data_IF_327153913409
#
_entry.id   IF_327153913409
#
_cell.length_a   1.000
_cell.length_b   1.000
_cell.length_c   1.000
_cell.angle_alpha   90.00
_cell.angle_beta   90.00
_cell.angle_gamma   90.00
#
_symmetry.space_group_name_H-M   'P 1'
#
loop_
_entity.id
_entity.type
_entity.pdbx_description
1 polymer ?
#
# COMPACT_ATOMS: atom_id res chain seq x y z
N UNK A 1 -11.33 -6.08 -15.54
CA UNK A 1 -9.48 -6.17 -15.09
C UNK A 1 -9.07 -5.24 -14.82
N UNK A 2 -8.38 -4.95 -13.78
CA UNK A 2 -8.09 -3.94 -12.76
C UNK A 2 -6.78 -3.87 -12.06
N UNK A 3 -6.00 -2.55 -12.08
CA UNK A 3 -5.19 -2.71 -11.07
C UNK A 3 -5.89 -3.05 -9.62
N UNK A 4 -5.15 -4.08 -8.51
CA UNK A 4 -5.84 -4.05 -7.28
C UNK A 4 -4.49 -3.25 -6.45
N UNK A 5 -5.41 -1.58 -5.94
CA UNK A 5 -4.10 -1.61 -5.28
C UNK A 5 -4.37 -1.79 -3.45
N UNK A 6 -3.12 -2.30 -2.79
CA UNK A 6 -3.57 -2.70 -1.23
C UNK A 6 -2.81 -1.91 -0.71
N UNK A 7 -2.47 -2.04 0.75
CA UNK A 7 -1.93 -1.84 1.20
C UNK A 7 -1.68 -3.01 2.57
N UNK A 8 -0.69 -3.12 2.90
CA UNK A 8 -0.53 -3.96 4.05
C UNK A 8 -1.07 -3.70 5.33
N UNK A 9 -1.32 -5.12 5.77
CA UNK A 9 -1.59 -5.61 7.08
C UNK A 9 -0.92 -4.77 8.13
N UNK A 10 -2.00 -4.49 9.30
CA UNK A 10 -1.57 -3.88 10.46
C UNK A 10 -0.48 -4.38 11.02
N UNK A 11 0.89 -3.43 11.61
CA UNK A 11 1.78 -3.76 12.48
C UNK A 11 1.95 -3.74 13.80
N UNK A 12 2.43 -3.81 14.93
CA UNK A 12 1.93 -3.13 16.25
C UNK A 12 2.56 -1.94 15.94
N UNK A 13 4.12 -1.37 15.08
CA UNK A 13 4.48 -0.05 14.91
C UNK A 13 3.19 0.80 14.59
N UNK A 14 2.70 0.07 13.44
CA UNK A 14 1.14 1.66 13.35
C UNK A 14 0.81 2.02 14.00
N UNK A 15 0.63 0.93 15.61
CA UNK A 15 -0.45 1.13 16.39
C UNK A 15 0.43 2.36 17.05
N UNK A 16 1.42 1.79 17.49
CA UNK A 16 2.61 2.59 18.09
C UNK A 16 2.71 3.96 17.34
N UNK A 17 2.80 4.39 16.33
CA UNK A 17 2.94 5.71 15.82
C UNK A 17 4.67 5.45 15.46
N UNK A 18 5.35 4.51 15.17
CA UNK A 18 6.44 4.82 14.81
C UNK A 18 7.19 4.25 13.32
N UNK A 19 7.88 5.48 12.87
CA UNK A 19 8.15 5.01 11.44
C UNK A 19 8.91 3.73 11.60
N UNK A 20 8.25 3.00 10.82
CA UNK A 20 9.06 1.46 10.56
C UNK A 20 9.88 1.06 9.70
N UNK A 21 10.96 0.37 10.72
CA UNK A 21 12.41 -0.54 9.91
C UNK A 21 11.19 -1.66 8.73
N UNK A 22 12.33 -2.12 7.89
CA UNK A 22 12.35 -2.85 6.69
C UNK A 22 11.41 -4.26 7.37
N UNK A 23 11.89 -4.16 8.32
CA UNK A 23 11.58 -6.21 9.07
C UNK A 23 10.52 -5.81 9.50
N UNK A 24 9.72 -4.69 9.73
CA UNK A 24 9.12 -4.91 10.64
C UNK A 24 7.89 -5.87 10.33
N UNK A 25 7.49 -6.95 10.91
CA UNK A 25 5.95 -7.47 10.46
C UNK A 25 4.87 -7.12 10.70
N UNK A 26 3.79 -8.36 10.23
CA UNK A 26 2.44 -7.91 10.83
C UNK A 26 2.43 -8.20 12.29
N UNK A 27 1.52 -7.59 12.69
CA UNK A 27 0.36 -7.97 13.80
C UNK A 27 -0.07 -9.21 13.63
N UNK A 28 -1.00 -9.99 14.94
CA UNK A 28 -1.66 -10.87 14.80
C UNK A 28 -3.20 -10.19 14.30
N UNK A 29 -3.41 -9.00 14.51
CA UNK A 29 -4.69 -8.63 13.39
C UNK A 29 -4.32 -8.12 12.06
N UNK A 30 -2.89 -7.41 12.38
CA UNK A 30 -2.78 -7.43 10.50
C UNK A 30 -2.86 -8.92 9.93
N UNK A 31 -2.25 -9.64 10.71
CA UNK A 31 -2.46 -11.15 9.68
C UNK A 31 -3.88 -11.55 9.81
N UNK A 32 -4.69 -11.43 10.33
CA UNK A 32 -6.45 -11.13 10.43
C UNK A 32 -6.68 -11.06 9.13
N UNK A 33 -6.39 -9.60 9.42
CA UNK A 33 -6.72 -8.61 8.07
C UNK A 33 -6.11 -8.93 6.66
N UNK A 34 -5.60 -9.36 6.38
CA UNK A 34 -4.44 -9.85 5.62
C UNK A 34 -5.35 -11.31 5.08
N UNK A 35 -5.79 -12.50 5.69
CA UNK A 35 -6.73 -13.32 5.43
C UNK A 35 -7.84 -12.92 4.77
N UNK A 36 -8.43 -11.68 5.75
CA UNK A 36 -9.99 -11.36 5.36
C UNK A 36 -10.04 -11.39 3.79
N UNK A 37 -8.78 -10.31 4.02
CA UNK A 37 -8.41 -9.53 2.34
C UNK A 37 -8.29 -10.63 1.28
N UNK A 38 -7.59 -11.90 1.38
CA UNK A 38 -7.20 -12.15 0.53
C UNK A 38 -8.15 -13.83 0.38
N UNK A 39 -9.51 -13.95 1.02
CA UNK A 39 -10.85 -14.17 0.90
C UNK A 39 -11.43 -13.37 0.07
N UNK A 40 -11.64 -12.26 0.35
CA UNK A 40 -12.20 -11.19 -1.15
C UNK A 40 -11.70 -11.37 -2.57
N UNK A 41 -10.30 -11.29 -2.24
CA UNK A 41 -9.46 -11.13 -3.51
C UNK A 41 -9.99 -12.54 -4.54
N UNK A 42 -9.80 -13.90 -3.72
CA UNK A 42 -10.30 -15.05 -4.59
C UNK A 42 -11.45 -14.97 -5.67
N UNK A 43 -12.32 -13.89 -5.62
CA UNK A 43 -13.44 -13.77 -6.68
C UNK A 43 -12.93 -12.72 -7.41
N UNK A 44 -11.61 -12.06 -7.46
CA UNK A 44 -11.54 -10.80 -7.93
C UNK A 44 -10.69 -11.32 -9.49
N UNK A 45 -10.36 -12.53 -9.84
CA UNK A 45 -9.65 -12.99 -10.58
C UNK A 45 -8.21 -12.60 -10.84
N UNK A 46 -7.20 -12.52 -9.47
CA UNK A 46 -6.08 -11.92 -9.38
C UNK A 46 -5.53 -13.24 -10.04
N UNK A 47 -4.50 -13.06 -11.14
CA UNK A 47 -3.36 -13.53 -11.69
C UNK A 47 -1.71 -13.66 -11.41
N UNK A 48 -1.62 -12.18 -11.01
CA UNK A 48 0.00 -11.42 -10.58
C UNK A 48 -0.40 -11.18 -9.11
N UNK A 49 0.49 -11.04 -8.44
CA UNK A 49 0.53 -10.32 -7.33
C UNK A 49 2.01 -9.46 -7.92
N UNK A 50 2.15 -8.15 -7.65
CA UNK A 50 3.36 -7.74 -7.29
C UNK A 50 3.58 -6.60 -6.00
N UNK A 51 4.64 -6.98 -5.24
CA UNK A 51 4.59 -6.66 -4.19
C UNK A 51 5.92 -5.81 -3.39
N UNK A 52 5.98 -4.99 -2.33
CA UNK A 52 6.75 -3.84 -2.47
C UNK A 52 7.42 -5.78 -1.04
N UNK A 53 8.94 -5.91 -0.92
CA UNK A 53 9.93 -6.67 -0.75
C UNK A 53 9.89 -6.20 1.18
N UNK A 54 9.25 -5.01 1.52
CA UNK A 54 9.31 -5.28 3.12
C UNK A 54 8.41 -6.29 3.59
N UNK A 55 8.71 -6.35 4.93
CA UNK A 55 8.28 -7.78 5.27
C UNK A 55 6.84 -7.89 5.88
N UNK A 56 6.01 -6.93 6.10
CA UNK A 56 4.40 -6.61 6.16
C UNK A 56 3.68 -6.73 4.62
N UNK A 57 4.45 -5.76 3.69
CA UNK A 57 3.62 -6.23 2.47
C UNK A 57 4.24 -7.62 2.05
N UNK A 58 5.12 -7.95 1.96
CA UNK A 58 5.42 -9.77 1.57
C UNK A 58 4.30 -10.40 1.97
N UNK A 59 4.20 -10.60 3.40
CA UNK A 59 3.36 -11.60 4.38
C UNK A 59 2.39 -11.14 3.99
N UNK A 60 1.34 -9.55 3.71
CA UNK A 60 0.20 -9.35 2.87
C UNK A 60 -0.26 -10.48 1.35
N UNK A 61 0.83 -10.39 1.11
CA UNK A 61 1.35 -10.83 -0.67
C UNK A 61 0.52 -12.22 -0.79
N UNK A 62 1.71 -12.66 0.48
CA UNK A 62 1.68 -14.35 0.75
C UNK A 62 0.70 -14.72 0.94
N UNK A 63 -0.17 -14.20 1.81
CA UNK A 63 -1.86 -14.33 2.34
C UNK A 63 -2.66 -14.52 0.76
N UNK A 64 -2.47 -13.13 0.46
CA UNK A 64 -3.10 -12.95 -1.04
C UNK A 64 -3.05 -14.53 -2.52
N UNK A 65 -1.56 -15.04 -2.19
CA UNK A 65 -1.19 -15.84 -3.02
C UNK A 65 -1.73 -17.06 -2.72
N UNK A 66 -1.67 -17.27 -1.49
CA UNK A 66 -2.37 -18.72 -0.24
C UNK A 66 -3.76 -18.89 -1.39
N UNK A 67 -4.64 -17.64 -1.56
CA UNK A 67 -6.23 -17.72 -1.66
C UNK A 67 -6.32 -17.75 -3.19
N UNK A 68 -5.42 -17.07 -3.94
CA UNK A 68 -5.93 -16.91 -5.48
C UNK A 68 -5.12 -17.73 -6.21
N UNK A 69 -3.65 -18.67 -5.78
CA UNK A 69 -2.53 -19.23 -6.49
C UNK A 69 -2.14 -18.73 -7.35
N UNK A 70 -2.00 -17.47 -7.12
CA UNK A 70 -1.55 -16.17 -8.14
C UNK A 70 0.25 -15.84 -7.79
N UNK A 71 1.13 -15.94 -8.38
CA UNK A 71 2.83 -15.93 -8.42
C UNK A 71 2.88 -14.52 -7.79
N UNK A 72 3.91 -14.11 -6.46
CA UNK A 72 4.74 -12.92 -6.07
C UNK A 72 5.88 -13.10 -6.86
N UNK A 73 5.88 -11.39 -7.54
CA UNK A 73 7.59 -10.75 -7.86
C UNK A 73 7.13 -9.84 -6.66
N UNK A 74 8.45 -9.47 -6.01
CA UNK A 74 9.35 -8.59 -5.46
C UNK A 74 9.28 -6.77 -6.24
N UNK A 75 9.20 -6.10 -5.41
CA UNK A 75 9.85 -4.86 -6.17
C UNK A 75 10.13 -3.51 -5.27
N UNK A 76 11.32 -3.52 -5.28
CA UNK A 76 12.11 -2.44 -4.24
C UNK A 76 11.10 -0.95 -4.82
N UNK A 77 10.59 -0.58 -5.82
CA UNK A 77 9.88 0.63 -6.34
C UNK A 77 8.91 0.55 -5.41
N UNK A 78 8.30 -0.67 -5.42
CA UNK A 78 6.98 -0.18 -4.20
C UNK A 78 7.29 -0.30 -2.49
N UNK A 79 8.23 -0.14 -2.28
CA UNK A 79 8.76 0.36 -1.20
C UNK A 79 8.33 1.09 -0.42
N UNK A 80 8.08 1.47 0.82
CA UNK A 80 7.30 2.98 1.45
C UNK A 80 8.63 4.00 1.07
N UNK A 81 8.15 5.32 1.59
CA UNK A 81 9.11 6.41 1.35
C UNK A 81 10.07 5.98 2.43
N UNK A 82 11.83 6.19 1.70
CA UNK A 82 12.85 5.88 3.00
C UNK A 82 12.78 7.07 4.15
N UNK A 83 13.07 7.02 5.11
CA UNK A 83 12.92 7.78 6.37
C UNK A 83 14.25 7.91 6.77
N UNK A 84 15.17 7.05 6.43
CA UNK A 84 16.39 6.83 6.72
C UNK A 84 16.73 6.57 8.41
N UNK A 85 17.54 7.29 8.55
CA UNK A 85 18.01 7.37 10.65
C UNK A 85 17.04 7.75 11.24
N UNK A 86 16.11 8.18 10.85
CA UNK A 86 14.09 8.07 11.40
C UNK A 86 13.31 6.96 12.31
N UNK A 87 13.71 6.04 10.85
CA UNK A 87 13.06 4.61 11.35
C UNK A 87 13.25 4.30 13.09
N UNK A 88 12.39 3.89 13.24
CA UNK A 88 12.44 3.04 14.66
C UNK A 88 12.03 4.67 15.62
N UNK A 89 12.12 5.76 15.29
CA UNK A 89 11.46 6.89 15.89
C UNK A 89 10.21 6.87 15.83
N UNK A 90 9.61 7.23 17.23
CA UNK A 90 8.03 8.03 17.46
C UNK A 90 7.50 8.94 16.37
N UNK A 91 7.00 8.77 15.27
CA UNK A 91 6.01 10.25 14.49
C UNK A 91 6.15 11.52 15.58
N UNK A 92 5.49 11.53 16.72
CA UNK A 92 5.56 12.87 17.45
C UNK A 92 7.03 13.34 17.62
N UNK A 93 8.02 12.14 17.92
CA UNK A 93 9.15 12.82 17.89
C UNK A 93 10.33 13.02 16.74
N UNK A 94 9.50 13.39 15.55
CA UNK A 94 9.88 14.10 14.39
C UNK A 94 9.58 15.09 14.89
N UNK A 95 10.33 16.98 14.63
CA UNK A 95 10.01 18.14 14.46
C UNK A 95 9.37 18.46 12.90
N UNK A 96 9.09 17.45 12.20
CA UNK A 96 8.43 18.35 10.72
C UNK A 96 7.73 17.39 10.82
N UNK A 97 6.40 18.02 9.77
CA UNK A 97 5.20 17.26 9.20
C UNK A 97 5.89 16.33 8.29
N UNK A 98 5.83 14.82 8.06
CA UNK A 98 6.70 14.17 7.52
C UNK A 98 5.67 13.76 5.78
N UNK A 99 4.44 14.13 5.84
CA UNK A 99 3.34 14.02 5.02
C UNK A 99 3.73 15.22 3.92
N UNK A 100 4.21 16.54 4.80
CA UNK A 100 4.46 17.93 3.78
C UNK A 100 6.33 17.92 3.30
N UNK A 101 6.91 17.22 4.48
CA UNK A 101 8.56 17.58 3.93
C UNK A 101 8.93 17.71 2.96
N UNK A 102 9.68 18.51 2.34
CA UNK A 102 10.42 18.13 0.73
C UNK A 102 11.77 17.79 0.89
N UNK A 103 12.51 17.94 1.71
CA UNK A 103 13.85 17.33 2.20
C UNK A 103 13.99 16.08 2.45
N UNK A 104 15.33 15.51 2.23
CA UNK A 104 15.79 13.88 2.60
C UNK A 104 15.69 14.10 3.99
N UNK A 105 15.03 13.25 5.08
CA UNK A 105 15.77 12.88 6.21
C UNK A 105 17.36 12.33 5.77
N UNK A 106 18.16 12.44 6.93
CA UNK A 106 19.77 11.49 7.04
C UNK A 106 19.33 10.19 6.47
N UNK A 107 20.13 9.94 5.39
CA UNK A 107 20.04 8.68 4.81
C UNK A 107 18.98 8.18 4.48
N UNK A 108 17.64 9.35 4.21
CA UNK A 108 16.33 8.81 3.68
C UNK A 108 15.92 9.40 2.27
N UNK A 109 15.15 9.73 1.77
CA UNK A 109 14.32 9.97 0.49
C UNK A 109 13.72 11.31 0.75
N UNK A 110 14.21 12.26 -0.25
CA UNK A 110 13.18 13.56 -0.54
C UNK A 110 12.24 13.47 -1.52
N UNK A 111 11.15 14.33 -0.60
CA UNK A 111 9.70 14.21 -1.72
C UNK A 111 10.00 13.84 -2.86
N UNK A 112 10.95 14.58 -3.45
CA UNK A 112 10.91 14.63 -5.14
C UNK A 112 11.18 13.15 -5.50
N UNK A 113 12.53 12.41 -4.88
CA UNK A 113 12.74 11.28 -5.41
C UNK A 113 11.92 10.09 -5.16
N UNK A 114 11.30 10.17 -4.28
CA UNK A 114 10.12 9.62 -3.72
C UNK A 114 9.03 9.96 -4.78
N UNK A 115 8.72 10.76 -5.08
CA UNK A 115 7.28 10.83 -6.21
C UNK A 115 7.99 10.56 -7.41
N UNK A 116 9.00 10.72 -8.01
CA UNK A 116 9.68 10.36 -8.79
C UNK A 116 9.86 8.37 -9.16
N UNK A 117 10.26 7.75 -8.05
CA UNK A 117 10.00 6.35 -7.68
C UNK A 117 8.77 5.97 -7.95
N UNK A 118 7.55 6.62 -6.97
CA UNK A 118 6.15 6.34 -7.28
C UNK A 118 5.50 6.23 -8.50
N UNK A 119 5.74 6.95 -9.91
CA UNK A 119 5.66 7.68 -11.22
C UNK A 119 6.34 6.17 -12.04
N UNK A 120 7.29 5.76 -11.22
CA UNK A 120 8.43 4.26 -12.21
C UNK A 120 7.71 3.40 -11.41
N UNK A 121 7.23 3.00 -10.24
CA UNK A 121 6.55 1.86 -10.02
C UNK A 121 5.00 2.04 -10.60
N UNK A 122 4.45 3.26 -10.63
CA UNK A 122 3.10 2.83 -11.09
C UNK A 122 3.25 2.29 -12.73
N UNK A 123 4.18 3.08 -13.55
CA UNK A 123 4.54 2.68 -15.04
C UNK A 123 4.81 1.11 -15.13
N UNK A 124 5.69 1.17 -14.04
CA UNK A 124 6.04 -1.09 -14.72
C UNK A 124 4.65 -1.11 -13.97
N UNK A 125 3.78 -1.14 -13.19
CA UNK A 125 2.78 -2.22 -12.35
C UNK A 125 1.43 -2.05 -13.78
N UNK A 126 1.79 -0.67 -14.34
CA UNK A 126 0.51 -0.34 -15.67
C UNK A 126 0.99 -1.95 -16.73
N UNK A 127 2.28 -1.37 -17.14
CA UNK A 127 3.27 -2.60 -18.51
C UNK A 127 2.53 -3.98 -17.83
N UNK A 128 2.94 -4.14 -16.64
CA UNK A 128 2.78 -5.62 -16.23
C UNK A 128 1.19 -5.95 -16.51
N UNK A 129 0.04 -4.79 -15.87
CA UNK A 129 -1.03 -5.75 -16.29
C UNK A 129 -1.90 -5.51 -17.24
N UNK A 130 -0.95 -4.50 -18.53
CA UNK A 130 -0.90 -5.29 -19.97
C UNK A 130 -1.27 -6.55 -20.49
N UNK A 131 -0.12 -7.10 -20.07
CA UNK A 131 0.26 -8.48 -20.46
C UNK A 131 -0.41 -9.37 -19.27
N UNK A 132 -1.67 -9.01 -18.86
CA UNK A 132 -2.09 -10.47 -17.94
C UNK A 132 -2.88 -10.72 -18.51
N UNK A 133 -3.84 -11.81 -18.61
CA UNK A 133 -5.47 -11.96 -18.66
C UNK A 133 -6.72 -11.66 -17.93
N UNK A 134 -6.01 -11.30 -16.55
CA UNK A 134 -6.75 -11.06 -14.99
C UNK A 134 -6.45 -9.98 -14.40
N UNK A 135 -6.41 -9.95 -13.27
CA UNK A 135 -6.54 -8.04 -12.21
C UNK A 135 -5.21 -8.42 -11.81
N UNK A 136 -4.41 -7.45 -11.67
CA UNK A 136 -2.98 -7.54 -10.90
C UNK A 136 -3.22 -6.64 -9.70
N UNK A 137 -2.75 -7.49 -8.41
CA UNK A 137 -2.97 -7.17 -6.91
C UNK A 137 -1.30 -6.57 -6.92
N UNK A 138 -1.61 -5.42 -6.62
CA UNK A 138 -0.46 -4.28 -5.71
C UNK A 138 -0.43 -4.24 -4.33
N UNK A 139 0.67 -4.82 -3.55
CA UNK A 139 1.01 -4.77 -2.16
C UNK A 139 2.00 -3.77 -1.83
N UNK A 140 1.45 -2.95 -1.32
CA UNK A 140 2.05 -1.69 -1.17
C UNK A 140 2.22 -0.81 0.37
N UNK A 141 2.27 0.68 -0.04
CA UNK A 141 2.18 1.22 1.40
C UNK A 141 1.49 2.18 1.36
N UNK A 142 1.10 2.74 2.92
CA UNK A 142 0.44 3.94 2.95
C UNK A 142 0.61 5.27 2.08
N UNK A 143 1.95 5.80 1.95
CA UNK A 143 2.30 7.05 1.25
C UNK A 143 2.02 6.72 -0.29
N UNK A 144 2.67 5.10 -0.48
CA UNK A 144 2.79 5.37 -1.83
C UNK A 144 1.18 4.91 -2.51
N UNK A 145 0.61 4.52 -1.93
CA UNK A 145 -0.84 4.64 -2.36
C UNK A 145 -1.35 5.83 -2.55
N UNK A 146 -1.06 6.60 -1.83
CA UNK A 146 -1.57 8.41 -1.29
C UNK A 146 -1.13 8.67 -2.67
N UNK A 147 0.45 8.78 -2.81
CA UNK A 147 0.94 9.30 -3.99
C UNK A 147 0.57 9.01 -5.17
N UNK A 148 0.51 7.51 -5.50
CA UNK A 148 -0.74 6.82 -6.65
C UNK A 148 -1.93 7.30 -6.75
N UNK A 149 -2.63 7.58 -5.77
CA UNK A 149 -4.12 7.94 -5.62
C UNK A 149 -4.05 9.34 -6.24
N UNK A 150 -3.06 10.33 -5.71
CA UNK A 150 -3.23 11.56 -5.53
C UNK A 150 -2.57 12.20 -7.63
N UNK A 151 -1.26 11.54 -7.96
CA UNK A 151 -0.74 11.60 -9.22
C UNK A 151 -1.07 11.19 -10.43
N UNK A 152 -1.64 9.77 -10.13
CA UNK A 152 -1.84 8.62 -11.45
C UNK A 152 -2.79 7.75 -11.61
N UNK A 153 -3.91 8.60 -10.91
CA UNK A 153 -5.30 7.89 -10.55
C UNK A 153 -6.37 8.92 -11.20
N UNK A 154 -7.43 8.71 -11.84
CA UNK A 154 -8.44 9.39 -12.07
C UNK A 154 -9.54 9.30 -10.50
N UNK A 155 -9.84 10.24 -9.60
CA UNK A 155 -10.76 9.48 -8.95
C UNK A 155 -12.20 10.08 -9.49
N UNK A 156 -13.12 9.04 -8.83
CA UNK A 156 -14.12 9.91 -9.05
C UNK A 156 -15.10 10.89 -8.64
N UNK A 157 -15.92 11.78 -9.47
CA UNK A 157 -15.71 13.34 -9.27
C UNK A 157 -16.30 13.57 -7.92
N UNK A 158 -16.09 15.07 -7.37
CA UNK A 158 -15.99 14.98 -5.55
C UNK A 158 -15.43 14.42 -4.89
N UNK A 159 -14.57 13.02 -5.48
CA UNK A 159 -13.65 12.48 -4.68
C UNK A 159 -12.41 13.51 -4.27
N UNK A 160 -11.75 13.61 -3.23
CA UNK A 160 -10.41 13.93 -3.32
C UNK A 160 -9.97 12.97 -2.51
N UNK A 161 -7.89 12.37 -2.93
CA UNK A 161 -7.13 11.75 -2.41
C UNK A 161 -7.39 11.69 -0.98
N UNK A 162 -7.20 10.23 -0.24
CA UNK A 162 -7.84 10.18 1.22
C UNK A 162 -6.45 10.46 1.84
N UNK A 163 -6.24 11.20 2.59
CA UNK A 163 -5.15 11.44 3.28
C UNK A 163 -4.59 10.01 4.75
N UNK A 164 -4.94 9.86 4.82
CA UNK A 164 -5.70 8.44 5.63
C UNK A 164 -5.55 7.09 4.64
N UNK A 165 -5.55 5.72 4.33
CA UNK A 165 -5.70 4.30 3.83
C UNK A 165 -5.51 3.61 4.89
N UNK A 166 -6.71 2.56 5.09
CA UNK A 166 -6.93 1.41 6.06
C UNK A 166 -5.93 0.42 5.90
N UNK A 167 -5.39 -0.29 6.66
CA UNK A 167 -4.35 -1.38 6.65
C UNK A 167 -5.51 -2.52 5.99
N UNK A 168 -4.67 -3.57 4.93
CA UNK A 168 -5.52 -3.92 3.27
C UNK A 168 -6.77 -3.35 2.78
N UNK A 169 -6.48 -1.70 2.85
CA UNK A 169 -7.50 -1.58 2.29
C UNK A 169 -7.22 -1.80 0.20
N UNK A 170 -8.51 -2.20 -0.09
CA UNK A 170 -8.61 -2.21 -1.29
C UNK A 170 -8.84 -0.68 -2.41
N UNK A 171 -7.82 -0.38 -3.22
CA UNK A 171 -8.77 0.59 -4.21
C UNK A 171 -8.42 -0.19 -5.64
N UNK A 172 -9.50 0.09 -5.91
CA UNK A 172 -9.64 -0.54 -7.69
C UNK A 172 -9.66 0.19 -8.93
N UNK A 173 -8.87 0.15 -9.77
CA UNK A 173 -8.35 1.59 -10.83
C UNK A 173 -8.69 0.12 -12.17
N UNK A 174 -9.30 1.13 -13.22
CA UNK A 174 -8.95 0.55 -14.06
C UNK A 174 -7.61 0.60 -14.93
N UNK A 175 -7.55 -0.67 -15.79
CA UNK A 175 -6.27 -0.71 -16.06
C UNK A 175 -5.59 0.21 -17.54
N UNK A 176 -6.63 0.79 -18.19
CA UNK A 176 -6.10 1.80 -19.08
C UNK A 176 -6.50 3.27 -19.10
N UNK A 177 -5.59 4.54 -19.45
CA UNK A 177 -6.14 5.78 -19.42
C UNK A 177 -7.63 5.89 -19.32
N UNK A 178 -7.89 6.95 -18.39
CA UNK A 178 -7.18 7.49 -17.22
C UNK A 178 -7.22 7.19 -15.69
N UNK A 179 -6.73 5.83 -16.07
CA UNK A 179 -6.81 5.07 -14.83
C UNK A 179 -7.78 5.12 -13.82
N UNK A 180 -8.74 5.18 -14.63
CA UNK A 180 -10.63 5.67 -13.38
C UNK A 180 -10.38 4.92 -12.18
N UNK A 181 -10.40 5.44 -10.88
CA UNK A 181 -11.09 4.37 -9.42
C UNK A 181 -12.59 4.09 -9.31
N UNK A 182 -12.89 2.84 -9.34
CA UNK A 182 -14.11 2.77 -9.09
C UNK A 182 -14.46 2.46 -7.98
N UNK A 183 -13.11 2.37 -6.85
CA UNK A 183 -13.09 2.23 -5.36
C UNK A 183 -12.31 2.85 -4.87
N UNK A 184 -12.22 3.02 -3.97
CA UNK A 184 -10.99 3.76 -3.50
C UNK A 184 -10.91 3.61 -1.65
N UNK A 185 -9.90 3.11 -1.11
CA UNK A 185 -9.85 3.11 0.26
C UNK A 185 -10.77 2.01 1.18
N UNK A 186 -10.83 0.59 0.37
CA UNK A 186 -12.41 -0.05 0.30
C UNK A 186 -11.67 -0.92 1.41
N UNK A 187 -12.12 -1.00 2.60
CA UNK A 187 -12.37 -2.10 4.13
C UNK A 187 -13.34 -2.98 4.54
N UNK A 188 -14.36 -2.84 3.34
CA UNK A 188 -15.25 -4.07 3.54
C UNK A 188 -15.58 -5.11 3.92
N UNK A 189 -14.45 -6.04 3.96
CA UNK A 189 -13.92 -7.30 3.87
C UNK A 189 -13.71 -7.72 5.87
N UNK A 190 -13.04 -6.39 6.25
CA UNK A 190 -12.78 -6.46 7.70
C UNK A 190 -14.42 -6.25 8.27
N UNK A 191 -14.40 -7.99 9.11
CA UNK A 191 -15.54 -7.66 10.32
C UNK A 191 -15.44 -6.56 11.46
N UNK A 192 -16.46 -6.31 12.43
CA UNK A 192 -16.71 -5.48 13.09
C UNK A 192 -15.10 -5.98 13.79
N UNK A 193 -14.12 -5.24 13.93
CA UNK A 193 -12.92 -5.56 15.48
C UNK A 193 -11.90 -5.96 14.57
N UNK A 194 -11.87 -5.70 13.54
CA UNK A 194 -10.65 -5.99 12.58
C UNK A 194 -10.09 -4.75 11.81
N UNK A 195 -10.78 -3.91 11.69
CA UNK A 195 -10.82 -2.63 11.63
C UNK A 195 -9.78 -1.82 11.99
N UNK A 196 -8.86 -0.31 11.27
CA UNK A 196 -7.95 -0.32 12.45
C UNK A 196 -8.06 0.33 13.21
N UNK A 197 -7.17 0.73 14.46
CA UNK A 197 -6.99 1.58 15.06
C UNK A 197 -7.28 3.19 15.17
N UNK A 198 -8.05 3.93 15.44
CA UNK A 198 -8.40 4.66 15.24
C UNK A 198 -7.29 5.67 15.29
N UNK A 199 -6.56 5.82 16.09
CA UNK A 199 -5.15 6.35 16.42
C UNK A 199 -3.43 5.65 15.30
N UNK A 200 -4.30 4.71 14.60
CA UNK A 200 -2.98 3.99 13.52
C UNK A 200 -2.36 5.01 12.69
N UNK A 201 -1.11 4.54 11.89
CA UNK A 201 -1.20 6.03 11.25
C UNK A 201 -1.13 5.31 9.97
N UNK A 202 -1.29 6.23 8.58
CA UNK A 202 -1.48 5.69 7.66
C UNK A 202 -0.41 5.63 6.48
N UNK A 203 0.80 5.65 7.63
CA UNK A 203 2.38 6.39 6.92
C UNK A 203 3.28 6.29 7.20
N UNK A 204 4.22 4.81 7.11
CA UNK A 204 4.81 4.73 7.65
C UNK A 204 5.70 3.50 7.54
#
# INVERSE_FOLDING_TARGET
MSLLLIRHGETALNVARVLQPADTPLSARGVAQAGALARRLAALNVVAIVSSDLARALSTAEAIAAATGARIETSALLQERNFGDWRGRPYDGVATDLLTMSQAPPGGESAAAFAQRVALAFADIVRRRAALPGSLAVVTHGLVLRAMLASHVRLPAGMVAPTHLGNTSLSIVGAQPPHLASRVDCTTHLEPGLGDDAHALSGG
#
